data_IF_074547928510
#
_entry.id   IF_074547928510
#
_cell.length_a   1.000
_cell.length_b   1.000
_cell.length_c   1.000
_cell.angle_alpha   90.00
_cell.angle_beta   90.00
_cell.angle_gamma   90.00
#
_symmetry.space_group_name_H-M   'P 1'
#
loop_
_entity.id
_entity.type
_entity.pdbx_description
1 polymer ?
#
# COMPACT_ATOMS: atom_id res chain seq x y z
N UNK A 1 -7.48 -5.68 -11.49
CA UNK A 1 -8.62 -6.12 -10.04
C UNK A 1 -7.18 -6.28 -8.95
N UNK A 2 -6.84 -5.14 -8.40
CA UNK A 2 -5.71 -5.37 -7.03
C UNK A 2 -6.19 -6.32 -5.63
N UNK A 3 -7.43 -5.81 -5.73
CA UNK A 3 -8.11 -5.90 -4.15
C UNK A 3 -8.31 -7.76 -3.88
N UNK A 4 -8.64 -8.42 -4.53
CA UNK A 4 -8.45 -9.57 -4.71
C UNK A 4 -7.30 -10.34 -4.19
N UNK A 5 -5.56 -9.41 -4.50
CA UNK A 5 -4.36 -9.97 -3.48
C UNK A 5 -4.41 -9.85 -2.48
N UNK A 6 -4.75 -9.04 -2.01
CA UNK A 6 -4.70 -8.47 -0.41
C UNK A 6 -5.57 -9.21 0.37
N UNK A 7 -6.83 -9.07 -0.48
CA UNK A 7 -7.98 -10.20 0.44
C UNK A 7 -7.62 -11.58 0.94
N UNK A 8 -7.26 -12.29 -0.47
CA UNK A 8 -6.39 -13.48 -0.27
C UNK A 8 -5.19 -13.83 0.37
N UNK A 9 -4.54 -12.35 0.48
CA UNK A 9 -3.40 -13.08 1.48
C UNK A 9 -3.77 -12.47 3.15
N UNK A 10 -4.61 -11.77 2.75
CA UNK A 10 -5.75 -11.47 4.29
C UNK A 10 -6.06 -12.85 5.04
N UNK A 11 -6.59 -13.16 4.08
CA UNK A 11 -7.40 -15.17 4.63
C UNK A 11 -5.87 -15.62 4.49
N UNK A 12 -4.72 -15.85 3.89
CA UNK A 12 -4.02 -16.71 4.51
C UNK A 12 -3.19 -16.64 5.49
N UNK A 13 -3.37 -14.92 5.85
CA UNK A 13 -2.61 -14.74 7.55
C UNK A 13 -3.90 -15.33 8.55
N UNK A 14 -4.55 -15.14 8.08
CA UNK A 14 -5.94 -15.77 8.88
C UNK A 14 -5.66 -17.32 8.65
N UNK A 15 -5.82 -18.64 9.20
CA UNK A 15 -5.78 -19.59 8.92
C UNK A 15 -4.28 -20.22 9.36
N UNK A 16 -2.82 -19.51 9.08
CA UNK A 16 -1.59 -20.01 9.40
C UNK A 16 -1.46 -19.25 11.02
N UNK A 17 -1.50 -19.79 12.14
CA UNK A 17 -1.18 -19.61 13.68
C UNK A 17 -0.03 -18.86 13.62
N UNK A 18 1.35 -19.59 12.70
CA UNK A 18 2.39 -19.35 13.22
C UNK A 18 2.23 -17.74 12.39
N UNK A 19 1.84 -17.51 11.33
CA UNK A 19 2.39 -16.19 10.70
C UNK A 19 1.53 -14.74 11.58
N UNK A 20 0.53 -15.08 12.10
CA UNK A 20 0.25 -13.98 12.92
C UNK A 20 0.95 -14.05 14.18
N UNK A 21 1.66 -14.19 14.68
CA UNK A 21 2.66 -14.68 16.09
C UNK A 21 3.81 -13.50 15.38
N UNK A 22 4.00 -13.87 14.16
CA UNK A 22 5.66 -13.44 13.65
C UNK A 22 5.23 -11.79 13.00
N UNK A 23 3.49 -11.05 12.55
CA UNK A 23 3.27 -10.07 12.14
C UNK A 23 2.71 -9.32 13.36
N UNK A 24 3.83 -8.51 13.70
CA UNK A 24 3.50 -8.20 15.35
C UNK A 24 4.41 -6.49 14.33
N UNK A 25 4.03 -5.13 14.66
CA UNK A 25 4.45 -4.18 13.86
C UNK A 25 4.60 -3.82 12.70
N UNK A 26 4.50 -2.50 12.36
CA UNK A 26 4.49 -1.86 11.44
C UNK A 26 5.77 -2.22 10.58
N UNK A 27 7.11 -2.44 10.46
CA UNK A 27 7.79 -2.90 9.86
C UNK A 27 7.78 -4.31 9.29
N UNK A 28 7.23 -5.32 10.80
CA UNK A 28 6.95 -6.56 10.30
C UNK A 28 6.21 -6.65 8.85
N UNK A 29 4.82 -6.17 9.14
CA UNK A 29 3.85 -6.11 8.46
C UNK A 29 4.40 -5.53 6.57
N UNK A 30 4.99 -4.20 6.53
CA UNK A 30 5.77 -3.80 5.24
C UNK A 30 6.31 -4.93 4.73
N UNK A 31 7.27 -5.49 5.49
CA UNK A 31 8.26 -6.54 4.79
C UNK A 31 7.66 -7.87 4.41
N UNK A 32 7.03 -7.89 5.15
CA UNK A 32 5.88 -9.57 4.55
C UNK A 32 5.17 -8.84 3.05
N UNK A 33 4.50 -7.89 2.85
CA UNK A 33 4.09 -7.11 1.67
C UNK A 33 5.03 -7.37 0.84
N UNK A 34 6.20 -6.50 1.24
CA UNK A 34 7.31 -6.36 0.25
C UNK A 34 7.79 -7.78 -0.40
N UNK A 35 8.01 -8.84 0.52
CA UNK A 35 8.06 -9.98 0.13
C UNK A 35 7.08 -10.80 -0.62
N UNK A 36 5.59 -10.52 -0.71
CA UNK A 36 4.55 -11.22 -1.60
C UNK A 36 4.70 -10.31 -2.88
N UNK A 37 4.52 -8.40 -2.65
CA UNK A 37 5.01 -7.81 -3.82
C UNK A 37 6.09 -7.89 -5.11
N UNK A 38 7.08 -9.24 -4.65
CA UNK A 38 8.13 -8.87 -5.47
C UNK A 38 7.94 -10.09 -5.76
N UNK A 39 7.25 -10.92 -5.93
CA UNK A 39 7.63 -12.56 -6.06
C UNK A 39 7.33 -12.43 -7.58
N UNK A 40 6.45 -11.78 -8.16
CA UNK A 40 6.47 -11.13 -9.78
C UNK A 40 7.47 -9.93 -10.14
N UNK A 41 7.67 -10.09 -11.37
CA UNK A 41 8.52 -9.07 -12.14
C UNK A 41 8.22 -7.69 -12.78
N UNK A 42 6.61 -8.01 -12.64
CA UNK A 42 5.70 -6.42 -13.38
C UNK A 42 6.22 -5.69 -12.75
N UNK A 43 6.53 -5.45 -11.79
CA UNK A 43 7.02 -4.07 -10.84
C UNK A 43 8.48 -3.86 -10.64
N UNK A 44 9.08 -3.00 -10.36
CA UNK A 44 10.05 -2.57 -9.73
C UNK A 44 9.46 -1.60 -8.41
N UNK A 45 9.75 -2.80 -7.26
CA UNK A 45 8.95 -2.14 -6.11
C UNK A 45 9.99 -1.42 -5.18
N UNK A 46 9.53 -0.37 -4.70
CA UNK A 46 10.04 0.91 -4.15
C UNK A 46 9.64 0.62 -2.96
N UNK A 47 10.56 1.37 -1.77
CA UNK A 47 10.11 1.18 -0.44
C UNK A 47 10.74 2.98 -0.04
N UNK A 48 9.46 3.16 0.78
CA UNK A 48 10.39 4.83 1.87
C UNK A 48 11.43 4.34 2.58
N UNK A 49 12.26 3.63 3.53
CA UNK A 49 13.17 3.12 4.09
C UNK A 49 14.53 3.71 3.16
N UNK A 50 14.09 2.77 1.52
CA UNK A 50 15.37 3.39 0.37
C UNK A 50 15.21 4.68 0.11
N UNK A 51 14.21 5.80 0.22
CA UNK A 51 14.24 6.50 -0.05
C UNK A 51 14.06 8.24 0.90
N UNK A 52 14.49 7.99 1.73
CA UNK A 52 14.59 9.16 2.39
C UNK A 52 13.73 9.95 2.78
N UNK A 53 12.68 9.19 3.79
CA UNK A 53 11.76 10.30 4.79
C UNK A 53 10.57 11.20 4.26
N UNK A 54 10.32 10.92 2.68
CA UNK A 54 9.11 11.96 1.99
C UNK A 54 7.99 11.05 1.37
N UNK A 55 8.04 10.03 1.65
CA UNK A 55 7.66 8.72 0.74
C UNK A 55 6.46 8.07 1.14
N UNK A 56 5.63 7.28 -0.19
CA UNK A 56 4.41 5.81 0.40
C UNK A 56 5.17 5.14 0.93
N UNK A 57 5.02 4.40 1.64
CA UNK A 57 5.51 3.37 1.84
C UNK A 57 5.66 2.61 0.85
N UNK A 58 5.31 1.99 -0.07
CA UNK A 58 5.48 1.21 -1.18
C UNK A 58 4.83 1.68 -2.38
N UNK A 59 6.06 2.09 -3.36
CA UNK A 59 5.70 2.43 -4.90
C UNK A 59 5.68 1.15 -5.36
N UNK A 60 5.02 0.63 -6.14
CA UNK A 60 5.55 -0.66 -7.52
C UNK A 60 5.07 0.12 -8.75
N UNK A 61 6.94 0.83 -9.25
CA UNK A 61 6.69 1.04 -10.54
C UNK A 61 6.85 0.33 -11.55
N UNK A 62 6.25 0.38 -12.76
CA UNK A 62 5.32 -0.44 -14.13
C UNK A 62 6.56 -0.56 -14.51
N UNK A 63 7.22 -1.89 -15.05
CA UNK A 63 8.29 -2.61 -15.45
C UNK A 63 8.07 -2.22 -17.07
N UNK A 64 7.31 -1.31 -17.77
CA UNK A 64 6.99 -0.86 -18.98
C UNK A 64 7.89 -1.54 -20.18
N UNK A 65 9.15 -1.48 -19.81
CA UNK A 65 10.03 -1.60 -21.14
C UNK A 65 10.03 -3.47 -21.06
N UNK A 66 9.43 -4.39 -20.10
CA UNK A 66 9.46 -5.43 -20.75
C UNK A 66 8.48 -5.85 -20.76
N UNK A 67 6.83 -4.87 -19.86
CA UNK A 67 5.54 -5.06 -20.24
C UNK A 67 4.69 -4.09 -20.49
N UNK A 68 5.15 -3.48 -22.10
CA UNK A 68 4.38 -2.95 -22.66
C UNK A 68 2.86 -2.44 -22.41
N UNK A 69 2.20 -3.69 -22.10
CA UNK A 69 0.95 -3.74 -22.04
C UNK A 69 0.27 -3.47 -20.71
N UNK A 70 1.26 -3.21 -19.56
CA UNK A 70 1.18 -3.12 -18.84
C UNK A 70 -0.12 -1.90 -18.28
N UNK A 71 -1.25 -2.12 -17.43
CA UNK A 71 -1.94 -0.70 -17.05
C UNK A 71 -1.88 0.28 -16.31
N UNK A 72 -1.83 -0.69 -14.87
CA UNK A 72 -1.47 0.21 -14.15
C UNK A 72 -0.02 -0.16 -13.06
N UNK A 73 -0.17 1.22 -12.30
CA UNK A 73 0.90 1.10 -11.20
C UNK A 73 0.12 1.62 -9.81
N UNK A 74 0.88 1.17 -8.63
CA UNK A 74 0.70 1.24 -7.52
C UNK A 74 0.94 2.43 -6.44
N UNK A 75 0.35 3.27 -5.73
CA UNK A 75 0.75 3.48 -4.44
C UNK A 75 -0.21 2.88 -3.05
N UNK A 76 1.37 2.19 -2.39
CA UNK A 76 0.63 1.57 -1.09
C UNK A 76 1.08 2.41 0.13
N UNK A 77 0.09 2.80 0.44
CA UNK A 77 0.37 3.23 1.98
C UNK A 77 -0.54 2.46 3.01
N UNK A 78 0.91 1.99 4.15
CA UNK A 78 0.00 1.00 4.83
C UNK A 78 0.13 2.34 6.35
N UNK A 79 -1.02 1.41 6.88
CA UNK A 79 -1.32 2.17 8.61
C UNK A 79 -1.32 1.14 9.44
N UNK A 80 -0.66 0.73 10.60
CA UNK A 80 -0.35 -0.29 11.81
C UNK A 80 -0.64 0.40 12.92
N UNK A 81 -1.75 -0.37 13.28
CA UNK A 81 -2.36 0.01 15.28
C UNK A 81 -1.89 -1.49 15.81
N UNK A 82 -1.43 -1.32 16.78
CA UNK A 82 -1.38 -2.39 17.61
C UNK A 82 -3.06 -2.73 18.08
N UNK A 83 -3.44 -4.23 18.46
CA UNK A 83 -4.77 -4.56 18.97
C UNK A 83 -4.66 -4.37 20.30
N UNK A 84 -3.96 -3.45 21.30
CA UNK A 84 -4.21 -3.05 22.15
C UNK A 84 -4.49 -1.26 22.30
N UNK A 85 -4.32 -0.97 21.15
CA UNK A 85 -3.94 0.71 20.83
C UNK A 85 -5.51 0.81 20.12
N UNK A 86 -5.95 -0.41 19.68
CA UNK A 86 -7.27 -0.04 18.70
C UNK A 86 -8.35 0.69 18.84
N UNK A 87 -9.14 1.56 18.08
CA UNK A 87 -10.63 2.22 18.05
C UNK A 87 -10.31 2.30 16.85
N UNK A 88 -12.09 2.60 16.91
CA UNK A 88 -12.73 2.94 15.35
C UNK A 88 -12.32 4.40 14.95
N UNK A 89 -12.51 5.14 15.78
CA UNK A 89 -11.70 6.78 15.93
C UNK A 89 -10.42 6.71 15.70
N UNK A 90 -9.31 6.21 15.89
CA UNK A 90 -8.07 5.84 15.43
C UNK A 90 -8.22 4.92 14.27
N UNK A 91 -8.39 3.64 13.94
CA UNK A 91 -8.87 3.71 12.40
C UNK A 91 -9.43 4.62 11.17
N UNK A 92 -10.14 5.30 11.94
CA UNK A 92 -10.53 6.73 10.81
C UNK A 92 -9.06 7.72 10.87
N UNK A 93 -8.61 7.64 11.77
CA UNK A 93 -7.45 9.10 11.71
C UNK A 93 -6.88 8.67 10.65
N UNK A 94 -6.21 7.18 10.95
CA UNK A 94 -4.58 6.45 10.34
C UNK A 94 -5.26 6.82 8.62
N UNK A 95 -6.83 6.04 8.37
CA UNK A 95 -7.30 6.19 7.20
C UNK A 95 -7.17 7.72 6.38
N UNK A 96 -7.43 8.54 7.14
CA UNK A 96 -6.92 10.60 6.55
C UNK A 96 -5.86 10.64 6.72
N UNK A 97 -5.12 9.93 7.57
CA UNK A 97 -3.50 10.44 7.39
C UNK A 97 -2.66 9.81 6.58
N UNK A 98 -3.27 8.61 5.93
CA UNK A 98 -2.62 8.12 4.97
C UNK A 98 -2.91 8.68 3.67
N UNK A 99 -4.37 8.89 3.23
CA UNK A 99 -4.78 9.91 2.35
C UNK A 99 -3.93 11.11 1.94
N UNK A 100 -3.80 11.74 2.68
CA UNK A 100 -2.97 13.02 3.18
C UNK A 100 -1.75 12.60 2.39
N UNK A 101 -0.88 11.39 2.74
CA UNK A 101 0.39 11.54 1.97
C UNK A 101 0.28 10.79 1.39
N UNK A 102 -0.56 10.07 0.82
CA UNK A 102 -0.84 9.40 -0.98
C UNK A 102 -0.79 10.66 -1.65
N UNK A 103 -1.45 11.39 -1.59
CA UNK A 103 -1.92 13.02 -1.79
C UNK A 103 -0.58 13.83 -2.17
N UNK A 104 0.29 13.85 -0.80
CA UNK A 104 1.68 14.65 -1.30
C UNK A 104 2.48 13.91 -1.74
N UNK A 105 2.46 12.64 -2.36
CA UNK A 105 3.41 11.75 -3.01
C UNK A 105 3.17 11.73 -4.20
N UNK A 106 1.77 11.62 -4.57
CA UNK A 106 1.64 12.36 -6.11
C UNK A 106 2.42 13.63 -6.66
N UNK A 107 2.69 14.28 -5.90
CA UNK A 107 2.77 15.66 -5.85
C UNK A 107 4.53 15.36 -6.73
N UNK A 108 5.07 14.60 -6.16
CA UNK A 108 6.43 14.55 -6.48
C UNK A 108 7.01 13.83 -8.37
N UNK A 109 7.99 14.62 -8.36
CA UNK A 109 7.99 14.35 -9.71
C UNK A 109 8.41 13.25 -9.99
N UNK A 110 9.31 12.57 -9.25
CA UNK A 110 9.68 10.98 -9.34
C UNK A 110 8.31 10.25 -9.68
N UNK A 111 6.90 10.04 -8.63
CA UNK A 111 6.25 9.78 -9.39
C UNK A 111 5.55 9.42 -10.67
N UNK A 112 5.03 10.92 -11.01
CA UNK A 112 5.38 11.47 -12.16
C UNK A 112 6.00 11.12 -13.75
N UNK A 113 6.98 11.00 -13.36
CA UNK A 113 7.99 10.43 -14.53
C UNK A 113 7.95 8.66 -14.92
N UNK A 114 8.11 8.17 -13.43
CA UNK A 114 8.05 6.44 -13.08
C UNK A 114 6.77 5.84 -13.35
N UNK A 115 5.84 6.81 -13.90
CA UNK A 115 4.19 6.03 -13.70
C UNK A 115 3.76 5.66 -15.23
N UNK A 116 4.54 5.79 -16.13
CA UNK A 116 4.98 5.63 -17.78
C UNK A 116 3.44 6.19 -18.42
N UNK A 117 2.94 5.00 -19.04
CA UNK A 117 1.74 5.29 -19.95
C UNK A 117 0.27 4.76 -18.92
N UNK A 118 0.80 3.99 -17.53
CA UNK A 118 -0.04 3.48 -16.54
C UNK A 118 -0.86 4.30 -15.88
N UNK A 119 -2.28 3.61 -15.55
CA UNK A 119 -2.92 4.49 -14.53
C UNK A 119 -2.35 4.27 -13.16
N UNK A 120 -1.86 5.36 -12.39
CA UNK A 120 -1.88 5.32 -10.96
C UNK A 120 -3.09 5.01 -10.31
N UNK A 121 -3.33 3.81 -9.41
CA UNK A 121 -4.23 3.38 -8.41
C UNK A 121 -3.16 3.55 -6.68
N UNK A 122 -4.15 4.12 -5.98
CA UNK A 122 -3.73 4.16 -4.86
C UNK A 122 -4.13 3.54 -3.86
N UNK A 123 -3.93 2.65 -2.85
CA UNK A 123 -4.08 1.79 -1.86
C UNK A 123 -3.69 1.95 -0.60
N UNK A 124 -4.58 2.32 0.47
CA UNK A 124 -4.88 2.30 1.64
C UNK A 124 -5.19 0.84 2.39
N UNK A 125 -3.84 0.51 3.40
CA UNK A 125 -3.98 -0.50 3.83
C UNK A 125 -4.12 -0.32 5.25
N UNK A 126 -5.03 -0.73 6.35
CA UNK A 126 -5.04 -0.79 7.87
C UNK A 126 -4.63 -1.61 8.65
N UNK A 127 -3.95 -2.05 9.18
CA UNK A 127 -3.85 -3.43 10.05
C UNK A 127 -4.06 -3.36 11.54
N UNK A 128 -4.54 -4.19 12.43
CA UNK A 128 -4.81 -4.34 13.31
C UNK A 128 -4.02 -5.55 13.51
N UNK A 129 -2.80 -5.32 14.29
CA UNK A 129 -1.78 -6.44 14.59
C UNK A 129 -1.51 -6.93 13.08
N UNK A 130 -1.66 -8.46 13.06
CA UNK A 130 -1.76 -8.97 12.02
C UNK A 130 -3.22 -8.84 10.81
N UNK A 131 -4.37 -8.35 11.74
CA UNK A 131 -5.52 -8.34 11.18
C UNK A 131 -5.72 -7.02 10.07
N UNK A 132 -5.90 -7.28 8.52
CA UNK A 132 -6.45 -6.36 7.31
C UNK A 132 -8.02 -5.94 8.21
N UNK A 133 -7.81 -4.66 8.58
CA UNK A 133 -9.44 -4.36 8.92
C UNK A 133 -9.68 -3.21 7.70
N UNK A 134 -8.86 -2.91 6.87
CA UNK A 134 -9.45 -1.64 5.88
C UNK A 134 -8.12 -2.00 4.98
N UNK A 135 -8.69 -2.39 3.06
CA UNK A 135 -8.69 -2.63 2.22
C UNK A 135 -9.33 -1.58 0.78
N UNK A 136 -8.98 -0.33 0.76
CA UNK A 136 -9.37 0.54 -0.19
C UNK A 136 -8.92 1.29 -1.03
N UNK A 137 -9.02 1.96 -2.13
CA UNK A 137 -8.54 2.65 -3.06
C UNK A 137 -8.66 4.11 -2.52
N UNK A 138 -7.53 4.35 -2.26
CA UNK A 138 -7.43 5.98 -2.05
C UNK A 138 -8.57 6.65 -2.68
N UNK A 139 -9.10 7.75 -2.09
CA UNK A 139 -9.75 8.82 -2.82
C UNK A 139 -9.23 9.49 -3.84
N UNK A 140 -9.99 9.45 -4.89
CA UNK A 140 -9.55 10.99 -5.98
C UNK A 140 -9.96 12.17 -5.03
N UNK A 141 -8.53 13.07 -4.45
CA UNK A 141 -8.93 14.27 -4.68
C UNK A 141 -10.09 15.02 -5.17
N UNK A 142 -11.26 15.38 -4.12
CA UNK A 142 -12.23 15.57 -4.60
C UNK A 142 -12.00 17.07 -5.03
N UNK A 143 -11.42 17.27 -6.28
CA UNK A 143 -11.45 18.60 -6.99
C UNK A 143 -11.38 18.11 -8.34
N UNK A 144 -13.33 18.01 -8.40
CA UNK A 144 -13.70 17.35 -9.96
C UNK A 144 -15.76 17.77 -9.11
N UNK A 145 -16.24 18.82 -9.44
CA UNK A 145 -17.10 19.25 -9.48
C UNK A 145 -16.88 20.94 -8.96
N UNK A 146 -17.76 21.45 -10.37
CA UNK A 146 -17.66 23.15 -10.68
C UNK A 146 -19.09 23.54 -9.37
#
# INVERSE_FOLDING_TARGET
NWKPFFNYLSEQIEKQTAIRDYLNGEKVVQGFLLAYLNVVDYYITQSETELNKGYSDIFMEPFVSKYSDLQYSYLIELKYISRSEYSEKKQQKKIQDAQDQLDQYMKSDRVKNSIASTQLIKIILVYKGWELVYCEEGAVGSNLEL
#
